data_IF_179365363463
#
_entry.id   IF_179365363463
#
_cell.length_a   1.000
_cell.length_b   1.000
_cell.length_c   1.000
_cell.angle_alpha   90.00
_cell.angle_beta   90.00
_cell.angle_gamma   90.00
#
_symmetry.space_group_name_H-M   'P 1'
#
loop_
_entity.id
_entity.type
_entity.pdbx_description
1 polymer ?
#
# COMPACT_ATOMS: atom_id res chain seq x y z
N UNK A 1 5.14 -11.76 -4.75
CA UNK A 1 4.63 -10.48 -4.78
C UNK A 1 5.63 -9.55 -4.62
N UNK A 2 6.32 -8.60 -4.80
CA UNK A 2 7.52 -8.02 -5.05
C UNK A 2 7.13 -6.59 -3.88
N UNK A 3 6.94 -6.02 -2.87
CA UNK A 3 7.22 -4.63 -2.12
C UNK A 3 8.60 -4.20 -2.33
N UNK A 4 8.38 -3.69 -3.99
CA UNK A 4 9.78 -2.95 -3.96
C UNK A 4 9.97 -1.53 -3.79
N UNK A 5 10.24 -0.86 -2.75
CA UNK A 5 10.60 0.55 -2.68
C UNK A 5 11.41 0.85 -3.68
N UNK A 6 11.29 1.56 -5.01
CA UNK A 6 12.42 2.06 -5.38
C UNK A 6 12.48 3.46 -5.98
N UNK A 7 13.31 4.53 -5.38
CA UNK A 7 13.45 6.01 -6.60
C UNK A 7 14.51 6.02 -6.57
N UNK A 8 15.41 5.82 -7.44
CA UNK A 8 16.87 6.15 -7.34
C UNK A 8 17.01 7.25 -7.72
N UNK A 9 18.28 7.81 -6.58
CA UNK A 9 19.12 9.14 -7.01
C UNK A 9 20.19 8.87 -6.51
N UNK A 10 20.86 9.65 -7.51
CA UNK A 10 22.40 9.51 -8.08
C UNK A 10 23.33 10.04 -7.31
N UNK A 11 24.44 9.42 -5.81
CA UNK A 11 25.21 9.11 -5.88
C UNK A 11 25.92 8.08 -4.57
N UNK A 12 26.91 7.44 -5.17
CA UNK A 12 27.88 6.74 -4.26
C UNK A 12 27.15 5.87 -2.88
N UNK A 13 27.15 4.95 -2.85
CA UNK A 13 26.70 3.71 -2.06
C UNK A 13 24.98 3.69 -1.14
N UNK A 14 23.97 4.86 -2.30
CA UNK A 14 23.23 5.02 -1.51
C UNK A 14 21.66 5.60 -2.46
N UNK A 15 20.84 5.20 -2.31
CA UNK A 15 19.88 4.25 -0.87
C UNK A 15 18.90 3.54 -0.70
N UNK A 16 18.03 2.75 -0.29
CA UNK A 16 16.70 2.43 -0.29
C UNK A 16 16.47 3.75 0.60
N UNK A 17 15.52 4.73 -0.07
CA UNK A 17 14.58 5.41 0.76
C UNK A 17 14.08 4.89 1.62
N UNK A 18 13.50 5.30 2.78
CA UNK A 18 12.70 4.34 3.78
C UNK A 18 11.38 5.24 3.78
N UNK A 19 9.97 4.53 3.71
CA UNK A 19 9.02 5.35 3.40
C UNK A 19 9.01 6.36 4.10
N UNK A 20 9.08 6.23 5.33
CA UNK A 20 9.01 7.63 5.97
C UNK A 20 9.61 8.83 5.73
N UNK A 21 10.25 8.91 4.38
CA UNK A 21 11.06 9.78 3.04
C UNK A 21 10.10 9.57 2.17
N UNK A 22 9.60 9.22 1.92
CA UNK A 22 8.62 9.01 0.59
C UNK A 22 7.51 9.15 0.81
N UNK A 23 6.73 10.15 1.59
CA UNK A 23 4.82 10.21 2.01
C UNK A 23 4.41 10.02 0.17
N UNK A 24 3.01 9.92 0.45
CA UNK A 24 2.41 9.82 -0.80
C UNK A 24 2.49 9.22 -2.10
N UNK A 25 3.79 8.25 -2.03
CA UNK A 25 4.25 7.23 -2.86
C UNK A 25 4.04 5.53 -1.85
N UNK A 26 3.16 5.01 -3.31
CA UNK A 26 2.75 3.53 -3.16
C UNK A 26 2.44 2.46 -4.13
N UNK A 27 3.16 1.32 -3.98
CA UNK A 27 3.11 0.52 -4.77
C UNK A 27 1.93 -0.81 -4.64
N UNK A 28 0.78 -0.73 -5.63
CA UNK A 28 0.13 -2.11 -5.14
C UNK A 28 0.05 -3.05 -6.66
N UNK A 29 -0.68 -4.13 -6.09
CA UNK A 29 -1.64 -5.06 -7.69
C UNK A 29 -3.40 -5.10 -7.45
N UNK A 30 -3.57 -5.04 -8.47
CA UNK A 30 -5.00 -4.85 -8.44
C UNK A 30 -5.85 -5.34 -10.10
N UNK A 31 -6.43 -6.54 -10.16
CA UNK A 31 -6.88 -6.48 -11.37
C UNK A 31 -5.69 -6.78 -12.47
N UNK A 32 -4.72 -7.78 -12.29
CA UNK A 32 -3.74 -8.06 -13.04
C UNK A 32 -3.29 -6.95 -13.49
N UNK A 33 -2.96 -6.26 -13.15
CA UNK A 33 -1.78 -4.67 -13.18
C UNK A 33 -1.30 -4.38 -11.52
N UNK A 34 -0.33 -3.55 -12.07
CA UNK A 34 0.31 -2.73 -11.02
C UNK A 34 0.51 -1.76 -10.95
N UNK A 35 0.40 -0.87 -9.87
CA UNK A 35 0.16 0.45 -9.53
C UNK A 35 1.19 1.42 -9.01
N UNK A 36 1.89 2.32 -9.64
CA UNK A 36 2.69 2.93 -9.01
C UNK A 36 1.98 4.81 -8.29
N UNK A 37 1.73 4.64 -7.26
CA UNK A 37 0.89 5.64 -6.79
C UNK A 37 1.71 7.02 -6.13
N UNK A 38 1.13 8.04 -7.14
CA UNK A 38 2.26 9.06 -6.53
C UNK A 38 0.99 10.32 -6.26
N UNK A 39 0.52 10.05 -4.67
CA UNK A 39 -0.67 11.20 -4.52
C UNK A 39 -0.20 12.22 -3.89
N UNK A 40 1.08 12.38 -3.88
CA UNK A 40 1.81 14.03 -3.63
C UNK A 40 1.69 14.78 -5.13
N UNK A 41 1.65 14.15 -5.97
CA UNK A 41 1.69 14.28 -6.92
C UNK A 41 0.04 14.32 -7.86
N UNK A 42 -0.73 13.37 -7.15
CA UNK A 42 -2.24 13.63 -7.71
C UNK A 42 -2.22 12.45 -8.95
N UNK A 43 -1.90 11.44 -9.32
CA UNK A 43 -1.60 11.09 -10.53
C UNK A 43 -0.99 9.09 -10.20
N UNK A 44 -1.36 8.62 -10.68
CA UNK A 44 -0.56 6.98 -10.76
C UNK A 44 -0.24 6.60 -11.93
N UNK A 45 0.62 5.51 -11.88
CA UNK A 45 1.40 4.92 -12.98
C UNK A 45 0.71 2.84 -13.16
N UNK A 46 0.17 3.14 -13.89
CA UNK A 46 -0.18 1.28 -14.22
C UNK A 46 0.49 0.69 -15.27
N UNK A 47 0.89 -0.41 -14.78
CA UNK A 47 1.54 -1.49 -16.13
C UNK A 47 1.23 -2.71 -15.86
N UNK A 48 1.08 -3.59 -17.16
CA UNK A 48 1.10 -4.93 -16.55
C UNK A 48 2.26 -6.23 -16.17
N UNK A 49 3.49 -5.26 -16.45
CA UNK A 49 4.41 -6.15 -15.95
C UNK A 49 5.50 -4.80 -16.32
N UNK A 50 6.11 -4.82 -14.66
CA UNK A 50 7.21 -3.83 -13.81
C UNK A 50 8.47 -4.04 -14.09
N UNK A 51 8.88 -5.29 -14.41
CA UNK A 51 9.83 -5.63 -15.04
C UNK A 51 10.45 -5.34 -16.80
N UNK A 52 9.33 -5.38 -17.37
CA UNK A 52 9.15 -4.84 -18.77
C UNK A 52 9.20 -3.67 -19.07
N UNK A 53 8.20 -2.63 -18.17
CA UNK A 53 7.76 -1.51 -18.17
C UNK A 53 6.79 -1.99 -19.58
N UNK A 54 5.89 -2.63 -19.66
CA UNK A 54 5.03 -2.98 -20.81
C UNK A 54 3.69 -2.12 -20.40
N UNK A 55 2.59 -1.74 -21.79
CA UNK A 55 1.43 -0.85 -21.26
C UNK A 55 1.47 0.09 -20.36
N UNK A 56 2.39 0.67 -20.16
CA UNK A 56 2.64 1.81 -19.12
C UNK A 56 1.53 3.31 -19.58
N UNK A 57 0.19 3.49 -18.27
CA UNK A 57 -0.11 4.48 -18.99
C UNK A 57 -0.19 5.24 -17.42
N UNK A 58 -0.16 6.54 -17.47
CA UNK A 58 -0.54 7.60 -16.53
C UNK A 58 -1.77 8.47 -16.65
N UNK A 59 -2.57 7.79 -15.26
CA UNK A 59 -3.60 8.88 -14.75
C UNK A 59 -3.42 9.66 -13.50
N UNK A 60 -4.64 10.48 -13.72
CA UNK A 60 -4.88 11.06 -12.77
C UNK A 60 -5.67 10.46 -11.56
N UNK A 61 -5.29 10.60 -10.43
CA UNK A 61 -6.12 10.75 -9.05
C UNK A 61 -7.19 11.55 -9.03
N UNK A 62 -8.14 10.72 -9.35
CA UNK A 62 -9.95 11.89 -8.62
C UNK A 62 -9.38 12.77 -7.49
N UNK A 63 -9.82 13.79 -7.11
CA UNK A 63 -9.88 14.47 -6.42
C UNK A 63 -9.77 13.91 -4.56
N UNK A 64 -10.88 13.32 -4.76
CA UNK A 64 -11.60 12.66 -3.67
C UNK A 64 -10.23 11.19 -3.39
N UNK A 65 -9.46 10.27 -4.18
CA UNK A 65 -8.46 9.97 -3.85
C UNK A 65 -7.04 10.08 -3.80
N UNK A 66 -6.90 11.43 -3.18
CA UNK A 66 -5.86 12.23 -3.37
C UNK A 66 -5.55 12.03 -1.73
N UNK A 67 -4.42 12.34 -1.37
CA UNK A 67 -3.82 12.69 -0.01
C UNK A 67 -3.99 11.40 0.87
N UNK A 68 -4.03 10.25 0.49
CA UNK A 68 -3.84 8.74 1.40
C UNK A 68 -2.66 8.78 1.99
N UNK A 69 -2.82 8.18 3.07
CA UNK A 69 -1.66 7.95 4.08
C UNK A 69 -0.99 6.07 2.93
N UNK A 70 -1.97 5.55 2.71
CA UNK A 70 -1.75 4.15 1.98
C UNK A 70 -2.57 4.14 1.30
N UNK A 71 -2.18 3.55 -0.14
CA UNK A 71 -3.06 2.68 -1.22
C UNK A 71 -2.59 1.17 -1.16
N UNK A 72 -3.60 0.14 -1.12
CA UNK A 72 -3.58 -0.93 -1.40
C UNK A 72 -4.54 -1.43 -2.11
N UNK A 73 -4.16 -2.55 -2.88
CA UNK A 73 -5.48 -3.25 -3.87
C UNK A 73 -5.56 -4.31 -3.27
N UNK A 74 -6.71 -4.58 -2.95
CA UNK A 74 -7.50 -5.60 -2.74
C UNK A 74 -8.20 -6.39 -3.86
N UNK A 75 -9.15 -7.39 -3.34
CA UNK A 75 -9.81 -8.59 -4.59
C UNK A 75 -10.63 -7.85 -5.33
N UNK A 76 -11.51 -7.15 -4.85
CA UNK A 76 -12.61 -6.53 -5.62
C UNK A 76 -12.19 -4.55 -5.31
N UNK A 77 -11.59 -3.55 -4.44
CA UNK A 77 -11.62 -2.66 -4.17
C UNK A 77 -9.67 -2.03 -4.03
N UNK A 78 -9.64 -0.93 -4.46
CA UNK A 78 -8.91 0.00 -3.41
C UNK A 78 -9.21 0.42 -2.15
N UNK A 79 -8.01 0.10 -1.54
CA UNK A 79 -8.31 0.69 0.07
C UNK A 79 -7.46 1.66 0.06
N UNK A 80 -8.09 3.30 0.72
CA UNK A 80 -7.14 4.57 0.45
C UNK A 80 -7.32 4.89 2.06
N UNK A 81 -5.81 4.16 2.88
CA UNK A 81 -5.78 5.10 4.58
C UNK A 81 -5.86 6.51 4.40
N UNK A 82 -6.72 6.76 5.41
CA UNK A 82 -6.06 7.95 5.53
C UNK A 82 -6.30 8.27 7.07
N UNK A 83 -5.40 8.80 8.26
CA UNK A 83 -5.31 8.36 9.39
C UNK A 83 -6.53 7.13 10.03
N UNK A 84 -7.03 7.23 10.83
CA UNK A 84 -7.62 6.23 11.15
C UNK A 84 -8.39 5.51 10.39
N UNK A 85 -9.19 6.03 9.28
CA UNK A 85 -10.30 5.85 8.57
C UNK A 85 -9.61 5.07 7.00
N UNK A 86 -10.35 4.25 6.74
CA UNK A 86 -10.34 3.55 5.28
C UNK A 86 -11.51 4.11 4.22
N UNK A 87 -10.96 4.29 3.00
CA UNK A 87 -12.21 4.70 2.22
C UNK A 87 -12.03 3.22 0.80
N UNK A 88 -13.16 2.79 0.33
CA UNK A 88 -13.12 1.84 -0.42
C UNK A 88 -13.78 2.51 -1.99
N UNK A 89 -12.37 2.29 -2.51
CA UNK A 89 -13.15 2.93 -4.01
C UNK A 89 -13.24 1.58 -5.08
N UNK A 90 -13.86 1.49 -5.95
CA UNK A 90 -13.63 0.74 -7.53
C UNK A 90 -12.68 1.33 -8.70
N UNK A 91 -12.41 2.40 -8.93
CA UNK A 91 -11.97 3.31 -9.88
C UNK A 91 -10.72 4.16 -8.60
N UNK A 92 -9.56 4.89 -9.18
CA UNK A 92 -8.71 5.43 -8.49
C UNK A 92 -8.91 6.60 -9.37
N UNK A 93 -9.67 7.00 -10.72
CA UNK A 93 -9.81 8.22 -11.64
C UNK A 93 -11.30 8.91 -11.68
N UNK A 94 -12.19 7.75 -11.40
CA UNK A 94 -13.51 8.31 -11.49
C UNK A 94 -13.87 8.35 -9.78
N UNK A 95 -15.40 9.42 -9.89
CA UNK A 95 -16.13 8.86 -8.80
C UNK A 95 -16.66 7.70 -8.21
N UNK A 96 -16.99 7.21 -7.54
CA UNK A 96 -16.72 5.16 -7.22
C UNK A 96 -17.97 5.06 -6.44
N UNK A 97 -18.30 4.50 -6.07
CA UNK A 97 -19.53 3.95 -5.00
C UNK A 97 -18.32 3.71 -4.01
N UNK A 98 -18.50 4.46 -3.23
CA UNK A 98 -17.44 4.71 -1.85
C UNK A 98 -18.01 4.56 -1.00
N UNK A 99 -18.05 3.32 -0.21
CA UNK A 99 -17.90 3.19 1.83
C UNK A 99 -16.36 3.85 2.47
N UNK A 100 -16.98 4.54 3.11
CA UNK A 100 -15.55 5.02 4.43
C UNK A 100 -15.87 4.23 5.47
N UNK A 101 -15.01 3.58 6.04
CA UNK A 101 -15.33 2.95 7.99
C UNK A 101 -14.08 3.78 8.48
N UNK A 102 -14.20 3.01 9.60
CA UNK A 102 -13.23 3.05 11.22
C UNK A 102 -12.10 2.31 11.04
N UNK A 103 -10.98 2.54 10.72
CA UNK A 103 -9.97 1.19 11.39
C UNK A 103 -10.32 0.79 12.41
N UNK A 104 -10.45 -0.36 12.98
CA UNK A 104 -10.05 -1.55 14.22
C UNK A 104 -8.99 -0.22 15.05
N UNK A 105 -8.73 -0.22 16.25
CA UNK A 105 -7.58 0.40 16.49
C UNK A 105 -6.16 -0.83 16.47
N UNK A 106 -6.28 -1.69 16.09
CA UNK A 106 -5.26 -2.44 16.22
C UNK A 106 -4.98 -2.47 14.83
N UNK A 107 -6.01 -2.17 14.25
CA UNK A 107 -4.98 -2.03 12.65
C UNK A 107 -4.48 -0.34 12.10
N UNK A 108 -4.56 0.41 13.14
CA UNK A 108 -4.39 1.77 13.13
C UNK A 108 -2.92 2.23 13.24
N UNK A 109 -2.29 2.94 12.54
CA UNK A 109 -0.62 3.49 12.62
C UNK A 109 0.22 2.58 11.97
N UNK A 110 -0.04 1.21 10.86
CA UNK A 110 0.57 0.87 10.39
C UNK A 110 1.88 1.40 9.65
N UNK A 111 3.00 1.10 9.77
CA UNK A 111 3.86 1.66 8.74
C UNK A 111 3.85 1.22 7.13
N UNK A 112 3.34 0.04 6.79
CA UNK A 112 2.53 -0.53 5.97
C UNK A 112 1.76 -1.22 5.96
N UNK A 113 0.85 -1.03 4.54
CA UNK A 113 -0.28 -2.08 4.47
C UNK A 113 -0.33 -2.48 2.95
N UNK A 114 -0.65 -4.18 3.00
CA UNK A 114 -0.69 -4.47 1.69
C UNK A 114 -1.77 -5.88 1.67
N UNK A 115 -2.65 -6.18 0.74
CA UNK A 115 -3.39 -7.38 0.78
C UNK A 115 -3.18 -8.38 -0.30
N UNK A 116 -3.14 -9.62 -0.06
CA UNK A 116 -2.81 -11.01 -0.71
C UNK A 116 -4.17 -11.94 -0.07
N UNK A 117 -4.00 -12.88 -0.81
CA UNK A 117 -5.16 -13.85 -0.49
C UNK A 117 -6.44 -13.85 0.22
N UNK A 118 -6.98 -12.47 0.60
CA UNK A 118 -7.79 -12.42 0.91
C UNK A 118 -7.56 -11.98 2.49
N UNK A 119 -6.52 -11.54 2.37
CA UNK A 119 -6.06 -10.81 3.67
C UNK A 119 -5.38 -9.48 3.76
N UNK A 120 -5.89 -9.08 4.55
CA UNK A 120 -4.68 -7.47 4.75
C UNK A 120 -3.68 -7.92 6.06
N UNK A 121 -2.69 -7.50 5.23
CA UNK A 121 -1.11 -7.40 6.11
C UNK A 121 -1.09 -5.98 6.32
N UNK A 122 -0.15 -5.66 8.12
CA UNK A 122 -0.23 -4.37 8.41
C UNK A 122 1.23 -4.95 9.26
N UNK A 123 2.34 -4.15 8.57
CA UNK A 123 3.89 -4.53 9.34
C UNK A 123 3.49 -2.91 9.94
N UNK A 124 4.11 -3.22 11.45
CA UNK A 124 4.28 -2.19 12.40
C UNK A 124 5.74 -2.74 12.61
N UNK A 125 6.82 -1.64 12.18
CA UNK A 125 8.47 -1.78 12.59
C UNK A 125 8.85 -1.31 13.65
N UNK A 126 8.65 -0.40 14.49
CA UNK A 126 8.98 -0.13 15.71
C UNK A 126 7.96 -1.10 16.37
N UNK A 127 7.63 -2.14 16.90
CA UNK A 127 6.67 -3.11 17.48
C UNK A 127 7.73 -4.34 17.06
N UNK A 128 8.11 -4.77 15.60
CA UNK A 128 8.59 -5.56 15.20
C UNK A 128 7.41 -6.63 14.65
N UNK A 129 6.53 -6.14 14.55
CA UNK A 129 5.36 -7.23 14.00
C UNK A 129 4.75 -6.96 12.84
N UNK A 130 4.23 -8.04 12.66
CA UNK A 130 3.05 -8.42 11.10
C UNK A 130 1.88 -8.42 11.57
N UNK A 131 0.70 -7.63 11.64
CA UNK A 131 -0.41 -8.21 11.86
C UNK A 131 -1.51 -8.41 10.16
N UNK A 132 -1.74 -9.61 10.20
CA UNK A 132 -2.77 -9.88 9.14
C UNK A 132 -4.52 -10.33 10.25
N UNK A 133 -5.25 -9.76 8.87
CA UNK A 133 -6.45 -10.30 9.39
C UNK A 133 -8.01 -10.09 7.76
N UNK A 134 -8.97 -10.26 8.15
CA UNK A 134 -9.77 -10.43 6.57
C UNK A 134 -10.32 -8.80 6.65
N UNK A 135 -10.80 -8.33 7.79
CA UNK A 135 -11.32 -7.16 7.97
C UNK A 135 -10.94 -6.19 8.89
N UNK A 136 -10.05 -5.16 8.16
CA UNK A 136 -9.65 -3.80 8.63
C UNK A 136 -10.57 -3.23 9.92
N UNK A 137 -11.69 -2.87 9.20
CA UNK A 137 -12.83 -2.12 10.24
C UNK A 137 -13.52 -3.07 11.60
N UNK A 138 -13.01 -4.39 11.60
CA UNK A 138 -13.39 -5.16 12.88
C UNK A 138 -12.30 -6.28 13.30
N UNK A 139 -11.63 -6.27 12.58
CA UNK A 139 -10.22 -7.23 12.92
C UNK A 139 -10.61 -8.29 13.37
N UNK A 140 -11.46 -9.65 13.28
CA UNK A 140 -12.61 -10.24 13.67
C UNK A 140 -11.16 -11.96 13.95
N UNK A 141 -10.44 -12.18 13.30
CA UNK A 141 -9.80 -13.13 12.95
C UNK A 141 -8.03 -12.85 12.64
N UNK A 142 -7.69 -11.41 13.07
CA UNK A 142 -6.86 -11.33 13.66
C UNK A 142 -5.55 -12.16 14.27
N UNK A 143 -4.10 -11.88 13.52
CA UNK A 143 -2.98 -13.01 14.27
C UNK A 143 -2.37 -11.83 13.81
N UNK A 144 -1.04 -11.79 14.88
CA UNK A 144 0.28 -11.39 15.33
C UNK A 144 1.31 -12.26 15.30
N UNK A 145 2.01 -11.64 14.35
CA UNK A 145 3.47 -12.71 14.08
C UNK A 145 4.60 -12.05 14.77
N UNK A 146 5.72 -12.37 14.68
CA UNK A 146 6.98 -11.18 15.14
C UNK A 146 7.66 -11.33 13.92
N UNK A 147 7.91 -10.23 13.30
CA UNK A 147 8.91 -10.14 12.38
C UNK A 147 10.15 -10.53 12.91
N UNK A 148 10.96 -11.48 12.08
CA UNK A 148 12.23 -11.35 12.04
C UNK A 148 13.35 -10.10 12.26
N UNK A 149 14.06 -9.82 12.81
CA UNK A 149 14.81 -8.90 12.80
C UNK A 149 15.33 -8.40 11.67
N UNK A 150 15.61 -9.26 10.36
CA UNK A 150 16.24 -8.97 9.25
C UNK A 150 15.18 -8.06 8.47
N UNK A 151 13.80 -8.34 8.81
CA UNK A 151 13.02 -7.15 8.07
C UNK A 151 12.31 -6.09 8.71
N UNK A 152 12.70 -5.88 9.71
CA UNK A 152 12.49 -4.94 10.62
C UNK A 152 12.79 -3.40 9.92
N UNK A 153 14.12 -3.43 8.84
CA UNK A 153 14.46 -2.19 8.46
C UNK A 153 13.73 -2.03 6.86
N UNK A 154 12.46 -2.74 6.55
CA UNK A 154 11.72 -2.52 5.64
C UNK A 154 11.89 -3.43 3.97
N UNK A 155 12.78 -4.05 4.05
CA UNK A 155 13.16 -5.12 2.91
C UNK A 155 12.20 -6.42 3.46
N UNK A 156 11.14 -7.24 2.57
CA UNK A 156 10.39 -7.76 2.91
C UNK A 156 10.29 -8.71 1.50
N UNK A 157 10.93 -9.61 1.70
CA UNK A 157 11.15 -11.05 0.68
C UNK A 157 10.48 -11.98 0.76
N UNK A 158 9.90 -12.44 -0.04
CA UNK A 158 8.58 -13.50 0.05
C UNK A 158 9.11 -14.38 -1.58
N UNK A 159 9.58 -15.22 -0.90
CA UNK A 159 9.90 -16.66 -1.83
C UNK A 159 8.58 -17.52 -2.30
#
# INVERSE_FOLDING_TARGET
>A
MFDLFCVAGSDTTNGIIPRSKAKGTDICAFNNKYYIIRSDLGCYMQTSDLSKGSDICIFSLHPSCQNGDHYIGGDSYFHIIKGNSCRRVTSLMKESDTVVYGLHPSCQGGDHYFAAHGYFYIIFQEKGTLRTTTDMNLDPDATEHTLDPKYREGLHYWH
#
